data_IF_851077798616
#
_entry.id   IF_851077798616
#
_cell.length_a   1.000
_cell.length_b   1.000
_cell.length_c   1.000
_cell.angle_alpha   90.00
_cell.angle_beta   90.00
_cell.angle_gamma   90.00
#
_symmetry.space_group_name_H-M   'P 1'
#
loop_
_entity.id
_entity.type
_entity.pdbx_description
1 polymer ?
#
# COMPACT_ATOMS: atom_id res chain seq x y z
N UNK A 1 24.95 14.44 -16.72
CA UNK A 1 24.28 14.84 -15.99
C UNK A 1 22.93 15.23 -17.13
N UNK A 2 21.63 14.51 -16.62
CA UNK A 2 20.53 15.08 -17.73
C UNK A 2 20.28 16.31 -17.01
N UNK A 3 20.24 17.75 -17.50
CA UNK A 3 19.20 18.74 -17.62
C UNK A 3 18.07 18.43 -18.08
N UNK A 4 16.95 18.83 -17.30
CA UNK A 4 15.70 18.85 -17.62
C UNK A 4 15.81 19.92 -18.33
N UNK A 5 15.05 20.13 -19.50
CA UNK A 5 14.88 21.54 -20.08
C UNK A 5 13.40 21.21 -20.36
N UNK A 6 12.46 22.73 -19.69
CA UNK A 6 11.09 22.85 -19.67
C UNK A 6 10.86 22.93 -18.05
N UNK A 7 9.54 22.89 -18.01
CA UNK A 7 9.02 22.27 -16.51
C UNK A 7 8.18 20.79 -16.69
N UNK A 8 8.30 19.87 -16.63
CA UNK A 8 7.72 18.68 -16.29
C UNK A 8 6.32 18.70 -15.76
N UNK A 9 5.34 18.24 -15.71
CA UNK A 9 4.74 17.80 -14.89
C UNK A 9 3.82 17.00 -14.92
N UNK A 10 4.16 15.66 -13.86
CA UNK A 10 3.16 14.33 -14.06
C UNK A 10 2.49 14.40 -13.00
N UNK A 11 1.02 13.71 -13.68
CA UNK A 11 0.33 13.42 -11.97
C UNK A 11 -0.33 11.44 -12.22
N UNK A 12 -0.08 11.65 -10.97
CA UNK A 12 -0.22 9.66 -11.15
C UNK A 12 -0.96 9.74 -9.80
N UNK A 13 -1.72 8.19 -10.13
CA UNK A 13 -2.79 7.61 -9.08
C UNK A 13 -1.86 6.64 -8.53
N UNK A 14 -1.84 6.63 -7.17
CA UNK A 14 -1.00 5.84 -6.37
C UNK A 14 -1.94 4.91 -5.37
N UNK A 15 -2.20 4.04 -6.10
CA UNK A 15 -2.91 2.69 -5.82
C UNK A 15 -2.76 2.44 -4.16
N UNK A 16 -3.36 2.33 -3.35
CA UNK A 16 -3.85 1.07 -1.93
C UNK A 16 -3.25 -0.40 -2.26
N UNK A 17 -3.16 -0.78 -1.16
CA UNK A 17 -3.36 -2.25 -0.97
C UNK A 17 -3.67 -3.14 -0.22
N UNK A 18 -3.84 -3.90 -0.17
CA UNK A 18 -4.45 -5.31 1.16
C UNK A 18 -3.47 -6.15 1.10
N UNK A 19 -3.36 -6.66 1.99
CA UNK A 19 -3.13 -7.97 2.66
C UNK A 19 -4.11 -8.95 2.87
N UNK A 20 -4.33 -10.07 1.45
CA UNK A 20 -4.88 -10.71 1.15
C UNK A 20 -5.31 -12.16 1.83
N UNK A 21 -3.70 -12.55 2.42
CA UNK A 21 -3.00 -13.35 3.59
C UNK A 21 -1.45 -12.90 4.12
N UNK A 22 -1.29 -12.73 5.30
CA UNK A 22 -0.36 -11.72 6.43
C UNK A 22 0.18 -12.65 7.12
N UNK A 23 1.56 -13.52 7.43
CA UNK A 23 1.64 -14.61 8.10
C UNK A 23 2.98 -14.22 8.47
N UNK A 24 3.75 -14.22 9.76
CA UNK A 24 5.15 -13.97 10.46
C UNK A 24 5.62 -15.53 10.65
N UNK A 25 6.58 -15.64 9.46
CA UNK A 25 7.14 -17.05 9.27
C UNK A 25 8.28 -17.50 10.33
N UNK A 26 9.13 -16.31 10.79
CA UNK A 26 10.65 -16.20 11.78
C UNK A 26 11.24 -15.03 11.86
N UNK A 27 12.03 -15.03 12.20
CA UNK A 27 13.01 -13.24 12.52
C UNK A 27 14.19 -13.20 11.94
N UNK A 28 15.25 -12.11 11.76
CA UNK A 28 16.20 -12.77 11.15
C UNK A 28 17.44 -11.87 12.20
N UNK A 29 18.42 -12.31 12.15
CA UNK A 29 19.55 -12.27 13.07
C UNK A 29 19.68 -10.27 13.54
N UNK A 30 19.56 -9.55 12.91
CA UNK A 30 18.98 -7.75 12.29
C UNK A 30 17.62 -7.55 13.50
N UNK A 31 16.51 -8.64 13.85
CA UNK A 31 15.27 -8.07 14.36
C UNK A 31 14.01 -7.94 13.56
N UNK A 32 14.30 -8.10 12.29
CA UNK A 32 13.25 -8.00 11.27
C UNK A 32 12.45 -9.31 11.21
N UNK A 33 11.17 -8.86 11.27
CA UNK A 33 10.42 -10.30 11.23
C UNK A 33 10.49 -10.46 9.72
N UNK A 34 10.25 -12.09 9.34
CA UNK A 34 10.27 -12.30 8.50
C UNK A 34 8.61 -13.01 7.98
N UNK A 35 7.86 -12.41 6.84
CA UNK A 35 6.81 -12.25 6.05
C UNK A 35 6.64 -13.00 5.11
N UNK A 36 5.46 -14.18 5.34
CA UNK A 36 5.04 -14.31 3.94
C UNK A 36 3.17 -13.50 3.52
N UNK A 37 3.31 -13.05 2.79
CA UNK A 37 2.00 -12.29 2.47
C UNK A 37 1.57 -11.93 1.02
N UNK A 38 0.59 -11.96 0.75
CA UNK A 38 -0.05 -12.01 -0.71
C UNK A 38 -0.79 -10.59 -0.43
N UNK A 39 -0.16 -9.41 -1.37
CA UNK A 39 -0.68 -8.20 -1.07
C UNK A 39 -1.34 -8.24 -2.66
N UNK A 40 -2.58 -7.22 -2.39
CA UNK A 40 -3.06 -7.12 -4.12
C UNK A 40 -3.20 -5.70 -4.00
N UNK A 41 -3.24 -4.37 -5.02
CA UNK A 41 -3.52 -3.20 -5.36
C UNK A 41 -4.35 -3.16 -5.65
N UNK A 42 -5.40 -2.40 -5.14
CA UNK A 42 -6.88 -1.93 -4.95
C UNK A 42 -7.40 -0.59 -5.85
N UNK A 43 -8.55 -0.22 -6.50
CA UNK A 43 -8.96 0.86 -7.59
C UNK A 43 -8.51 2.44 -6.47
N UNK A 44 -8.55 1.98 -4.75
CA UNK A 44 -8.75 2.99 -4.02
C UNK A 44 -7.12 3.90 -4.09
N UNK A 45 -7.37 5.19 -4.58
CA UNK A 45 -6.01 5.77 -4.62
C UNK A 45 -5.90 7.31 -4.13
N UNK A 46 -4.45 7.31 -3.80
CA UNK A 46 -3.85 8.70 -3.88
C UNK A 46 -3.94 9.58 -4.87
N UNK A 47 -3.76 11.05 -5.61
CA UNK A 47 -3.55 11.48 -6.01
C UNK A 47 -2.10 12.43 -6.41
N UNK A 48 -1.35 12.32 -6.53
CA UNK A 48 -0.09 12.43 -6.59
C UNK A 48 0.76 13.51 -7.74
N UNK A 49 0.74 14.89 -7.76
CA UNK A 49 1.29 15.69 -9.03
C UNK A 49 2.73 16.22 -8.54
N UNK A 50 3.61 15.60 -9.72
CA UNK A 50 5.19 15.96 -9.63
C UNK A 50 5.32 16.94 -10.11
N UNK A 51 5.96 18.15 -10.12
CA UNK A 51 6.44 18.89 -11.22
C UNK A 51 8.29 18.88 -11.10
N UNK A 52 8.62 19.08 -12.12
CA UNK A 52 9.71 19.12 -12.14
C UNK A 52 10.25 20.18 -13.06
N UNK A 53 11.38 21.19 -12.62
CA UNK A 53 11.82 22.41 -13.09
C UNK A 53 13.86 22.16 -13.33
N UNK A 54 14.06 23.28 -14.02
CA UNK A 54 15.39 23.31 -13.77
C UNK A 54 15.54 24.37 -12.14
N UNK A 55 17.02 23.52 -11.26
CA UNK A 55 16.91 24.20 -10.03
C UNK A 55 17.71 23.16 -8.95
N UNK A 56 17.35 23.19 -8.02
CA UNK A 56 17.77 22.52 -6.56
C UNK A 56 16.86 22.87 -5.74
N UNK A 57 16.22 21.67 -4.90
CA UNK A 57 15.14 21.78 -4.03
C UNK A 57 14.22 20.76 -4.36
N UNK A 58 13.42 20.15 -2.92
CA UNK A 58 12.59 19.04 -2.81
C UNK A 58 11.33 19.93 -1.83
N UNK A 59 10.30 20.52 -2.05
CA UNK A 59 8.82 20.41 -1.69
C UNK A 59 7.65 19.75 -1.88
N UNK A 60 7.34 19.94 -0.87
CA UNK A 60 6.30 18.67 -1.03
C UNK A 60 5.00 19.33 0.11
N UNK A 61 3.73 19.57 -0.65
CA UNK A 61 2.45 19.89 0.00
C UNK A 61 1.50 18.70 -0.23
N UNK A 62 0.07 18.58 1.06
CA UNK A 62 -0.96 17.70 1.32
C UNK A 62 -1.88 18.44 1.38
N UNK A 63 -3.16 17.66 0.53
CA UNK A 63 -4.18 18.49 1.91
C UNK A 63 -4.68 18.35 3.21
N UNK A 64 -4.15 16.98 3.64
CA UNK A 64 -4.46 16.77 5.22
C UNK A 64 -2.84 17.22 5.70
N UNK A 65 -3.60 17.85 7.10
CA UNK A 65 -2.85 18.60 8.21
C UNK A 65 -2.21 17.55 9.04
N UNK A 66 -1.69 16.40 9.16
CA UNK A 66 -1.86 15.13 9.80
C UNK A 66 -0.48 14.92 8.89
N UNK A 67 -0.18 14.73 7.41
CA UNK A 67 0.68 14.54 7.00
C UNK A 67 2.20 14.97 7.02
N UNK A 68 3.45 14.98 7.24
CA UNK A 68 4.50 15.45 7.07
C UNK A 68 4.75 15.90 5.88
N UNK A 69 5.58 17.18 5.77
CA UNK A 69 5.44 17.96 4.50
C UNK A 69 7.14 17.94 4.52
N UNK A 70 8.42 17.50 4.95
CA UNK A 70 9.59 17.50 5.29
C UNK A 70 10.23 16.19 5.35
N UNK A 71 11.27 15.87 5.61
CA UNK A 71 12.45 14.50 5.07
C UNK A 71 11.74 13.42 6.42
N UNK A 72 10.61 13.43 6.80
CA UNK A 72 9.52 12.57 7.45
C UNK A 72 8.92 11.95 6.96
N UNK A 73 8.52 12.61 5.67
CA UNK A 73 7.65 12.14 4.83
C UNK A 73 7.83 11.01 3.45
N UNK A 74 8.07 9.69 3.55
CA UNK A 74 7.95 8.82 2.49
C UNK A 74 8.32 9.26 0.89
N UNK A 75 7.27 10.06 0.21
CA UNK A 75 7.42 10.83 -0.90
C UNK A 75 8.60 11.52 -0.93
N UNK A 76 8.83 12.69 0.04
CA UNK A 76 9.98 13.73 0.54
C UNK A 76 11.29 12.40 -0.29
N UNK A 77 11.42 11.41 0.28
CA UNK A 77 12.60 10.88 0.92
C UNK A 77 12.69 9.97 -0.50
N UNK A 78 11.37 9.53 -0.94
CA UNK A 78 11.59 9.14 -2.23
C UNK A 78 12.04 9.89 -3.18
N UNK A 79 11.79 11.27 -2.99
CA UNK A 79 12.64 12.14 -4.42
C UNK A 79 14.03 12.66 -4.13
N UNK A 80 14.37 12.59 -2.61
CA UNK A 80 15.96 12.68 -2.37
C UNK A 80 16.50 11.43 -2.83
N UNK A 81 16.52 10.34 -2.65
CA UNK A 81 17.23 8.59 -3.21
C UNK A 81 17.04 8.49 -4.28
N UNK A 82 15.90 9.32 -5.38
CA UNK A 82 15.85 9.05 -6.71
C UNK A 82 16.93 9.83 -7.40
N UNK A 83 16.89 11.98 -6.69
CA UNK A 83 17.67 12.30 -7.50
C UNK A 83 19.38 12.34 -6.97
N UNK A 84 19.73 11.24 -5.74
CA UNK A 84 20.38 11.00 -5.74
C UNK A 84 21.61 9.69 -6.58
N UNK A 85 20.54 8.85 -6.53
CA UNK A 85 21.14 7.91 -7.53
C UNK A 85 21.16 7.75 -8.91
N UNK A 86 20.18 8.54 -9.34
CA UNK A 86 20.16 9.45 -10.74
C UNK A 86 21.48 10.45 -11.23
N UNK A 87 22.34 10.80 -10.16
CA UNK A 87 23.28 11.65 -10.19
C UNK A 87 22.99 13.18 -10.83
N UNK A 88 21.64 13.44 -9.91
CA UNK A 88 21.05 14.42 -11.39
C UNK A 88 20.59 15.43 -10.00
N UNK A 89 20.09 16.65 -10.56
CA UNK A 89 19.45 17.62 -10.12
C UNK A 89 18.50 18.66 -10.39
N UNK A 90 17.25 18.71 -9.79
CA UNK A 90 16.24 19.98 -10.19
C UNK A 90 15.51 20.37 -8.85
N UNK A 91 14.47 20.72 -9.38
CA UNK A 91 13.59 21.60 -8.17
C UNK A 91 12.45 20.47 -8.62
N UNK A 92 12.17 19.99 -7.42
CA UNK A 92 11.10 18.70 -7.36
C UNK A 92 9.85 19.43 -6.39
N UNK A 93 8.63 19.67 -6.88
CA UNK A 93 7.65 20.14 -6.37
C UNK A 93 6.63 18.95 -6.52
N UNK A 94 6.23 18.39 -4.85
CA UNK A 94 4.79 16.70 -4.97
C UNK A 94 3.94 17.59 -4.06
N UNK A 95 2.99 17.61 -4.77
CA UNK A 95 1.78 17.55 -4.10
C UNK A 95 0.99 16.59 -4.29
N UNK A 96 0.54 16.35 -3.24
CA UNK A 96 -0.36 14.63 -2.62
C UNK A 96 -1.92 15.46 -2.11
N UNK A 97 -3.02 14.95 -2.61
CA UNK A 97 -4.37 14.90 -2.49
C UNK A 97 -4.62 13.28 -1.75
N UNK A 98 -5.11 13.23 -0.41
CA UNK A 98 -5.07 12.32 0.07
C UNK A 98 -6.73 11.58 0.29
N UNK A 99 -6.80 10.43 -0.40
CA UNK A 99 -8.13 9.23 -0.65
C UNK A 99 -7.71 8.31 0.14
N UNK A 100 -6.32 7.76 0.45
CA UNK A 100 -6.15 6.33 1.44
C UNK A 100 -6.34 7.05 2.41
N UNK A 101 -6.94 6.41 3.69
CA UNK A 101 -6.86 7.33 4.92
C UNK A 101 -5.28 6.55 5.76
N UNK A 102 -4.87 7.78 6.55
CA UNK A 102 -3.86 7.53 7.09
C UNK A 102 -3.86 6.58 8.32
N UNK A 103 -3.17 5.52 8.62
CA UNK A 103 -2.24 4.94 9.84
C UNK A 103 -4.14 3.49 9.20
N UNK A 104 -3.97 3.20 8.13
CA UNK A 104 -5.14 2.04 7.82
C UNK A 104 -4.84 0.87 7.81
N UNK A 105 -3.43 0.48 7.40
CA UNK A 105 -2.37 -0.88 7.12
C UNK A 105 -2.69 -1.25 5.45
N UNK A 106 -2.70 0.32 5.09
CA UNK A 106 -3.25 0.29 3.43
C UNK A 106 -2.34 1.02 2.39
N UNK A 107 -0.89 1.31 2.90
CA UNK A 107 0.22 1.52 2.39
C UNK A 107 0.09 2.66 1.70
N UNK A 108 -0.53 3.94 2.07
CA UNK A 108 -0.87 5.12 1.52
C UNK A 108 0.13 5.68 1.33
N UNK A 109 1.01 6.22 2.71
CA UNK A 109 2.36 6.70 2.29
C UNK A 109 3.41 5.71 1.56
N UNK A 110 3.40 4.77 0.94
CA UNK A 110 4.32 3.79 0.58
C UNK A 110 4.18 3.89 -0.52
N UNK A 111 2.46 3.67 -1.02
CA UNK A 111 1.64 4.29 -2.59
C UNK A 111 2.72 5.76 -3.25
N UNK A 112 2.29 7.05 -2.27
CA UNK A 112 2.49 8.47 -2.66
C UNK A 112 4.24 8.05 -3.17
N UNK A 113 4.86 7.36 -2.23
CA UNK A 113 6.65 7.40 -2.60
C UNK A 113 6.82 6.92 -3.49
N UNK A 114 6.26 5.47 -4.14
CA UNK A 114 6.67 4.74 -5.29
C UNK A 114 5.67 5.71 -6.44
N UNK A 115 4.96 6.66 -6.68
CA UNK A 115 4.44 7.76 -7.63
C UNK A 115 5.32 8.58 -7.65
N UNK A 116 6.05 9.38 -6.67
CA UNK A 116 6.99 10.31 -6.60
C UNK A 116 8.33 9.29 -7.41
N UNK A 117 8.97 8.33 -7.39
CA UNK A 117 9.85 7.46 -7.71
C UNK A 117 9.72 6.97 -9.19
N UNK A 118 8.16 6.85 -9.81
CA UNK A 118 7.81 6.77 -11.50
C UNK A 118 8.42 8.01 -11.90
N UNK A 119 7.14 8.64 -11.22
CA UNK A 119 7.08 10.16 -11.96
C UNK A 119 8.66 11.08 -12.24
N UNK A 120 9.80 10.65 -11.58
CA UNK A 120 10.73 11.08 -11.59
C UNK A 120 11.59 10.69 -12.86
N UNK A 121 11.26 9.33 -12.77
CA UNK A 121 12.21 8.12 -13.84
C UNK A 121 11.82 9.01 -14.86
N UNK A 122 10.15 8.79 -15.39
CA UNK A 122 10.10 9.42 -16.29
C UNK A 122 10.12 10.53 -16.84
N UNK A 123 10.11 11.41 -16.20
CA UNK A 123 10.73 12.83 -16.29
C UNK A 123 12.25 13.43 -16.74
N UNK A 124 12.63 12.61 -16.01
CA UNK A 124 14.28 12.08 -16.61
C UNK A 124 14.71 11.46 -17.67
N UNK A 125 13.97 10.86 -18.52
CA UNK A 125 13.76 9.90 -19.94
C UNK A 125 14.49 8.65 -18.93
N UNK A 126 13.87 8.37 -17.81
CA UNK A 126 13.74 7.00 -17.17
C UNK A 126 15.75 6.45 -17.35
N UNK A 127 16.07 7.11 -16.51
CA UNK A 127 17.73 6.97 -16.63
C UNK A 127 17.61 5.65 -15.12
N UNK A 128 16.89 5.11 -14.66
CA UNK A 128 17.26 4.11 -13.37
C UNK A 128 16.37 2.82 -14.28
N UNK A 129 17.05 1.76 -14.29
CA UNK A 129 16.17 0.59 -14.61
C UNK A 129 15.06 0.10 -13.09
N UNK A 130 14.24 -0.77 -13.86
CA UNK A 130 13.18 -1.03 -13.03
C UNK A 130 13.50 -1.88 -11.55
N UNK A 131 14.93 -2.54 -11.75
CA UNK A 131 15.99 -2.83 -10.97
C UNK A 131 16.30 -2.04 -9.68
N UNK A 132 16.37 -0.95 -10.25
CA UNK A 132 17.07 0.22 -9.63
C UNK A 132 16.57 0.93 -8.90
N UNK A 133 15.21 1.28 -9.80
CA UNK A 133 14.02 1.69 -8.61
C UNK A 133 13.30 0.89 -7.84
N UNK A 134 13.41 -0.73 -7.49
CA UNK A 134 12.93 -0.78 -6.61
C UNK A 134 14.14 -1.47 -5.33
N UNK A 135 15.35 -1.16 -5.67
CA UNK A 135 16.42 -1.29 -5.08
C UNK A 135 16.79 -0.10 -4.31
N UNK A 136 15.84 1.55 -4.34
CA UNK A 136 15.52 2.62 -3.74
C UNK A 136 13.81 2.13 -3.27
N UNK A 137 13.29 1.91 -3.67
CA UNK A 137 12.27 1.97 -3.22
C UNK A 137 11.93 1.12 -1.74
N UNK A 138 13.12 0.17 -1.81
CA UNK A 138 13.11 -0.66 -0.45
C UNK A 138 14.01 0.15 0.50
N UNK A 139 14.51 0.76 0.19
CA UNK A 139 15.55 1.97 1.27
C UNK A 139 14.30 3.43 1.67
N UNK A 140 13.38 3.50 1.44
CA UNK A 140 12.36 4.23 1.39
C UNK A 140 11.55 3.54 2.57
N UNK A 141 11.01 2.64 2.07
CA UNK A 141 10.04 1.74 3.33
C UNK A 141 9.61 0.29 2.54
N UNK A 142 9.43 -0.68 3.66
CA UNK A 142 9.14 -2.01 3.23
C UNK A 142 7.82 -2.62 2.08
N UNK A 143 7.34 -1.39 2.24
CA UNK A 143 5.38 -1.64 1.41
C UNK A 143 5.88 -0.73 0.07
N UNK A 144 6.89 -0.15 0.30
CA UNK A 144 7.70 0.75 -1.15
C UNK A 144 8.05 -0.35 -2.25
N UNK A 145 8.68 -1.28 -2.47
CA UNK A 145 8.70 -1.78 -3.91
C UNK A 145 7.52 -2.69 -4.36
N UNK A 146 6.10 -3.38 -3.69
CA UNK A 146 5.02 -3.48 -3.69
C UNK A 146 4.41 -2.62 -4.07
N UNK A 147 4.05 -1.85 -3.58
CA UNK A 147 3.27 -0.14 -4.51
C UNK A 147 3.95 0.44 -5.31
N UNK A 148 5.54 0.33 -6.09
CA UNK A 148 6.13 0.55 -7.43
C UNK A 148 5.70 -0.78 -7.97
N UNK A 149 5.67 -1.52 -7.71
CA UNK A 149 5.76 -2.80 -8.79
C UNK A 149 4.05 -3.33 -9.21
N UNK A 150 3.16 -3.31 -8.02
CA UNK A 150 1.27 -3.32 -8.32
C UNK A 150 1.41 -4.99 -8.54
N UNK A 151 0.03 -5.10 -8.59
CA UNK A 151 -0.69 -6.08 -9.00
C UNK A 151 -0.99 -7.28 -7.72
N UNK A 152 -1.20 -8.48 -8.15
CA UNK A 152 -1.36 -8.97 -6.62
C UNK A 152 0.27 -10.41 -6.96
N UNK A 153 0.91 -10.16 -5.84
CA UNK A 153 2.41 -10.98 -5.50
C UNK A 153 2.14 -11.32 -4.36
N UNK A 154 2.96 -12.47 -4.08
CA UNK A 154 3.40 -12.95 -3.11
C UNK A 154 4.44 -12.24 -2.78
N UNK A 155 5.06 -12.20 -1.62
CA UNK A 155 5.83 -10.91 -0.70
C UNK A 155 6.45 -11.81 0.46
N UNK A 156 8.01 -12.07 0.35
CA UNK A 156 8.81 -12.70 1.33
C UNK A 156 9.86 -11.47 1.92
N UNK A 157 10.32 -12.41 2.78
CA UNK A 157 11.62 -11.51 3.53
C UNK A 157 10.89 -10.30 4.47
N UNK A 158 10.78 -9.34 4.22
CA UNK A 158 10.27 -8.20 5.22
C UNK A 158 9.54 -7.52 3.75
N UNK A 159 9.57 -8.25 3.07
CA UNK A 159 7.78 -7.59 1.91
C UNK A 159 8.92 -7.51 0.76
N UNK A 160 10.25 -7.39 0.59
CA UNK A 160 10.58 -7.12 -0.66
C UNK A 160 11.32 -8.37 -1.73
N UNK A 161 11.04 -9.53 -1.09
CA UNK A 161 10.81 -10.61 -2.17
C UNK A 161 9.34 -10.98 -3.08
N UNK A 162 9.83 -10.33 -4.07
CA UNK A 162 8.29 -10.54 -4.58
C UNK A 162 8.08 -11.52 -5.90
N UNK A 163 7.05 -12.13 -6.26
CA UNK A 163 7.09 -12.78 -6.97
C UNK A 163 5.33 -13.04 -7.40
N UNK A 164 4.95 -12.80 -8.59
CA UNK A 164 3.50 -12.65 -9.46
C UNK A 164 2.61 -13.95 -8.78
N UNK A 165 1.21 -13.35 -8.18
CA UNK A 165 0.26 -14.51 -8.11
C UNK A 165 -0.96 -13.95 -8.83
N UNK A 166 -1.83 -14.75 -8.61
CA UNK A 166 -2.87 -14.81 -9.10
C UNK A 166 -4.15 -13.85 -8.79
N UNK A 167 -4.50 -13.18 -9.28
CA UNK A 167 -5.11 -11.85 -9.16
C UNK A 167 -6.27 -12.64 -8.49
N UNK A 168 -7.57 -11.91 -7.61
CA UNK A 168 -8.34 -12.16 -6.91
C UNK A 168 -9.48 -12.07 -7.45
N UNK A 169 -10.67 -12.70 -7.23
CA UNK A 169 -12.12 -12.52 -7.97
C UNK A 169 -12.83 -11.86 -7.11
N UNK A 170 -13.63 -10.57 -7.21
CA UNK A 170 -14.62 -10.13 -6.48
C UNK A 170 -14.29 -8.39 -6.46
N UNK A 171 -15.12 -7.82 -5.69
CA UNK A 171 -15.11 -6.79 -5.24
C UNK A 171 -14.73 -6.18 -3.31
N UNK A 172 -13.87 -5.39 -3.05
CA UNK A 172 -13.61 -5.54 -1.91
C UNK A 172 -13.85 -4.09 -0.94
N UNK A 173 -15.10 -4.37 -0.14
CA UNK A 173 -15.23 -3.09 0.90
C UNK A 173 -14.15 -3.07 1.88
N UNK A 174 -14.02 -1.86 2.01
CA UNK A 174 -12.73 -1.58 2.95
C UNK A 174 -13.64 -0.62 4.37
N UNK A 175 -13.41 -1.15 5.00
CA UNK A 175 -13.74 -0.44 6.39
C UNK A 175 -12.78 -0.10 7.33
N UNK A 176 -12.91 1.15 7.58
CA UNK A 176 -11.54 1.88 8.15
C UNK A 176 -12.29 2.54 9.92
N UNK A 177 -12.43 2.08 11.04
CA UNK A 177 -12.78 2.88 11.95
C UNK A 177 -11.85 4.10 12.63
N UNK A 178 -12.37 4.50 13.49
CA UNK A 178 -11.58 6.05 13.58
C UNK A 178 -10.58 5.86 14.51
N UNK A 179 -10.26 4.54 15.12
CA UNK A 179 -8.93 4.11 16.00
C UNK A 179 -8.06 3.87 15.29
N UNK A 180 -6.67 3.82 15.47
CA UNK A 180 -5.81 3.22 14.71
C UNK A 180 -4.87 2.30 15.06
N UNK A 181 -4.16 1.14 14.58
CA UNK A 181 -3.35 0.06 15.16
C UNK A 181 -1.61 0.34 14.87
N UNK A 182 -1.30 1.08 15.88
CA UNK A 182 0.41 1.58 15.44
C UNK A 182 1.31 0.53 14.87
N UNK A 183 1.80 0.41 13.66
CA UNK A 183 2.78 -0.82 12.81
C UNK A 183 3.82 -2.02 14.33
N UNK A 184 3.88 -0.20 14.93
CA UNK A 184 5.13 -0.54 15.95
C UNK A 184 4.40 -1.58 17.61
N UNK A 185 3.37 -0.96 17.51
CA UNK A 185 2.71 -2.12 18.59
C UNK A 185 2.01 -3.42 18.48
N UNK A 186 1.38 -3.79 16.88
CA UNK A 186 1.53 -4.69 16.15
C UNK A 186 2.81 -5.94 16.26
N UNK A 187 4.05 -5.69 16.14
CA UNK A 187 4.86 -6.16 16.28
C UNK A 187 5.54 -6.62 17.85
N UNK A 188 5.79 -5.81 18.41
CA UNK A 188 5.82 -5.42 20.34
C UNK A 188 4.50 -6.93 20.44
N UNK A 189 3.76 -6.93 20.05
CA UNK A 189 2.40 -7.68 20.60
C UNK A 189 2.62 -8.95 19.98
N UNK A 190 3.34 -9.18 18.99
CA UNK A 190 3.75 -10.18 18.22
C UNK A 190 5.30 -11.17 19.21
N UNK A 191 5.93 -10.17 19.10
CA UNK A 191 7.05 -10.47 20.17
C UNK A 191 6.86 -11.15 21.65
N UNK A 192 6.16 -10.11 22.08
CA UNK A 192 5.50 -10.57 23.58
C UNK A 192 4.56 -12.13 23.39
N UNK A 193 3.89 -12.85 22.59
CA UNK A 193 2.82 -13.46 22.25
C UNK A 193 3.22 -14.20 20.97
N UNK A 194 3.98 -14.92 20.52
CA UNK A 194 3.94 -15.19 19.20
C UNK A 194 3.04 -16.25 19.22
N UNK A 195 2.41 -16.19 18.12
CA UNK A 195 1.71 -17.28 17.41
C UNK A 195 2.48 -18.39 16.39
N UNK A 196 2.33 -19.57 16.25
CA UNK A 196 2.75 -20.44 15.66
C UNK A 196 2.27 -19.93 14.19
N UNK A 197 3.53 -20.27 13.18
CA UNK A 197 2.98 -19.96 11.93
C UNK A 197 1.68 -20.81 11.62
N UNK A 198 0.64 -20.14 10.61
CA UNK A 198 0.08 -20.32 10.47
C UNK A 198 -0.02 -21.48 9.10
N UNK A 199 0.81 -21.46 7.84
CA UNK A 199 1.05 -22.19 7.27
C UNK A 199 0.30 -22.43 5.87
N UNK A 200 -0.70 -21.64 6.39
CA UNK A 200 -2.05 -21.70 5.05
C UNK A 200 -2.07 -21.37 3.63
N UNK A 201 -1.08 -20.68 3.25
CA UNK A 201 -0.82 -20.07 2.19
C UNK A 201 -0.88 -20.74 0.70
N UNK A 202 -0.67 -22.29 1.02
CA UNK A 202 -0.72 -23.62 0.20
C UNK A 202 -2.33 -23.76 -0.10
N UNK A 203 -3.45 -23.78 0.99
CA UNK A 203 -4.86 -23.57 0.83
C UNK A 203 -5.32 -22.40 0.57
N UNK A 204 -4.40 -21.43 0.64
CA UNK A 204 -4.78 -20.05 0.21
C UNK A 204 -4.25 -19.74 -1.36
N UNK A 205 -3.65 -20.22 -1.60
CA UNK A 205 -2.85 -20.63 -3.14
C UNK A 205 -4.11 -21.53 -4.24
N UNK A 206 -3.96 -22.27 -3.79
CA UNK A 206 -5.22 -23.20 -4.08
C UNK A 206 -6.88 -22.91 -4.52
N UNK A 207 -6.64 -21.98 -3.51
CA UNK A 207 -8.63 -21.18 -3.49
C UNK A 207 -8.25 -19.99 -4.36
N UNK A 208 -7.33 -19.24 -4.77
CA UNK A 208 -7.46 -18.50 -5.93
C UNK A 208 -7.53 -19.09 -7.00
N UNK A 209 -8.92 -18.49 -8.16
CA UNK A 209 -9.09 -16.65 -7.77
C UNK A 209 -10.56 -16.50 -7.21
N UNK A 210 -10.68 -17.57 -6.65
CA UNK A 210 -12.85 -18.45 -6.82
C UNK A 210 -12.81 -17.62 -5.04
N UNK A 211 -12.44 -18.77 -4.46
CA UNK A 211 -13.10 -18.99 -3.23
C UNK A 211 -12.14 -18.85 -2.32
N UNK A 212 -10.83 -17.89 -2.53
CA UNK A 212 -9.76 -17.23 -1.86
C UNK A 212 -10.56 -16.67 -0.71
N UNK A 213 -11.41 -16.27 0.03
CA UNK A 213 -11.60 -15.35 0.93
C UNK A 213 -12.05 -16.20 2.17
N UNK A 214 -12.09 -17.60 2.34
CA UNK A 214 -12.71 -18.34 3.71
C UNK A 214 -10.91 -19.09 3.83
N UNK A 215 -10.13 -18.72 2.97
CA UNK A 215 -8.83 -18.98 3.33
C UNK A 215 -7.81 -17.36 3.86
N UNK A 216 -8.19 -16.56 3.80
CA UNK A 216 -7.51 -15.22 4.10
C UNK A 216 -6.85 -15.63 5.91
N UNK A 217 -5.64 -14.60 5.85
CA UNK A 217 -5.44 -14.96 7.40
C UNK A 217 -4.55 -13.62 7.42
N UNK A 218 -4.76 -13.10 8.81
CA UNK A 218 -3.78 -12.21 8.78
C UNK A 218 -3.43 -12.47 10.91
N UNK A 219 -1.93 -12.47 10.71
CA UNK A 219 -1.33 -12.78 12.08
C UNK A 219 -1.96 -11.34 13.01
N UNK A 220 -1.75 -10.33 12.67
CA UNK A 220 -2.36 -9.44 13.84
C UNK A 220 -3.60 -9.36 13.95
N UNK A 221 -4.43 -9.91 13.56
CA UNK A 221 -6.08 -10.02 13.50
C UNK A 221 -6.00 -10.91 14.78
N UNK A 222 -5.32 -11.98 14.49
CA UNK A 222 -5.16 -13.05 15.85
C UNK A 222 -5.19 -12.44 16.93
N UNK A 223 -3.65 -12.08 16.77
CA UNK A 223 -3.08 -10.93 18.40
C UNK A 223 -4.06 -9.87 19.09
N UNK A 224 -4.68 -9.26 18.35
CA UNK A 224 -5.79 -7.91 18.70
C UNK A 224 -6.66 -8.90 19.57
N UNK A 225 -6.58 -8.80 20.86
CA UNK A 225 -7.63 -9.08 21.52
C UNK A 225 -8.82 -7.60 21.52
N UNK A 226 -8.26 -6.63 20.66
CA UNK A 226 -9.30 -6.00 20.10
C UNK A 226 -11.05 -6.08 19.75
N UNK A 227 -12.13 -6.57 20.29
CA UNK A 227 -13.23 -7.01 19.36
C UNK A 227 -14.01 -5.97 18.94
N UNK A 228 -13.48 -4.46 18.82
CA UNK A 228 -13.69 -3.74 17.25
C UNK A 228 -13.32 -4.34 15.88
N UNK A 229 -12.51 -4.79 16.16
CA UNK A 229 -11.39 -5.58 14.40
C UNK A 229 -12.50 -6.71 13.93
N UNK A 230 -12.76 -8.02 15.21
CA UNK A 230 -13.69 -8.17 14.80
C UNK A 230 -15.07 -8.45 14.70
N UNK A 231 -15.79 -7.12 15.52
CA UNK A 231 -17.07 -6.70 14.87
C UNK A 231 -17.37 -6.30 13.65
N UNK A 232 -15.64 -5.64 12.95
CA UNK A 232 -16.19 -5.09 11.97
C UNK A 232 -16.41 -6.05 10.98
N UNK A 233 -15.05 -6.92 11.22
CA UNK A 233 -15.10 -8.31 9.99
C UNK A 233 -16.38 -8.87 10.37
N UNK A 234 -16.84 -9.24 11.48
CA UNK A 234 -18.20 -10.03 11.57
C UNK A 234 -19.57 -9.32 10.81
N UNK A 235 -19.55 -8.03 11.09
CA UNK A 235 -20.77 -7.04 10.71
C UNK A 235 -20.45 -7.12 9.23
N UNK A 236 -19.25 -7.28 8.25
CA UNK A 236 -19.04 -7.30 6.57
C UNK A 236 -19.51 -9.08 6.21
N UNK A 237 -18.99 -9.92 7.13
CA UNK A 237 -19.74 -11.15 6.48
C UNK A 237 -21.30 -10.95 6.96
N UNK A 238 -21.92 -10.58 7.78
CA UNK A 238 -23.44 -10.63 7.93
C UNK A 238 -24.08 -9.93 6.75
N UNK A 239 -23.36 -8.67 6.10
CA UNK A 239 -23.84 -8.32 5.48
C UNK A 239 -23.43 -9.00 3.78
N UNK A 240 -22.94 -9.95 3.83
CA UNK A 240 -23.20 -11.29 2.80
C UNK A 240 -21.43 -10.83 1.88
N UNK A 241 -20.22 -10.38 2.55
CA UNK A 241 -19.21 -10.68 2.33
C UNK A 241 -18.97 -12.51 2.55
N UNK A 242 -17.84 -12.90 1.81
CA UNK A 242 -17.62 -14.33 1.60
C UNK A 242 -16.62 -14.29 2.22
N UNK A 243 -15.67 -13.08 2.80
CA UNK A 243 -15.15 -13.94 4.19
C UNK A 243 -14.56 -12.15 3.78
N UNK A 244 -13.86 -12.16 5.49
CA UNK A 244 -13.57 -10.64 5.89
C UNK A 244 -12.27 -10.83 6.41
N UNK A 245 -11.05 -9.57 6.65
CA UNK A 245 -9.73 -9.78 6.94
C UNK A 245 -9.31 -8.66 7.62
N UNK A 246 -8.14 -8.19 8.25
CA UNK A 246 -7.38 -6.84 8.55
C UNK A 246 -6.91 -6.63 7.51
N UNK A 247 -6.35 -5.50 7.04
CA UNK A 247 -4.87 -5.26 6.25
C UNK A 247 -3.84 -4.56 7.18
N UNK A 248 -2.66 -5.30 6.79
CA UNK A 248 -1.49 -4.75 7.67
C UNK A 248 -1.48 -5.03 8.96
N UNK A 249 -1.12 -4.05 9.33
CA UNK A 249 -1.34 -3.86 10.72
C UNK A 249 -2.59 -3.35 11.37
N UNK A 250 -3.73 -3.16 10.62
CA UNK A 250 -4.64 -2.37 10.75
C UNK A 250 -4.68 -0.67 10.46
N UNK A 251 -5.71 -0.32 11.03
CA UNK A 251 -7.48 -0.71 12.18
C UNK A 251 -8.07 -0.92 10.52
N UNK A 252 -7.84 -0.72 9.31
CA UNK A 252 -8.51 -0.93 7.97
C UNK A 252 -8.73 -2.38 7.77
N UNK A 253 -10.24 -2.81 7.77
CA UNK A 253 -10.77 -4.09 7.67
C UNK A 253 -11.31 -4.56 6.09
N UNK A 254 -11.41 -5.39 5.47
CA UNK A 254 -12.04 -5.12 3.95
C UNK A 254 -12.72 -6.67 3.98
N UNK A 255 -13.93 -6.84 3.36
CA UNK A 255 -14.68 -7.82 3.34
C UNK A 255 -14.57 -7.72 1.51
N UNK A 256 -14.91 -9.04 1.43
CA UNK A 256 -15.01 -9.29 -0.64
C UNK A 256 -16.26 -9.67 -1.19
N UNK A 257 -16.68 -9.34 -1.22
CA UNK A 257 -18.24 -9.20 -2.63
C UNK A 257 -17.85 -9.95 -4.02
N UNK A 258 -19.38 -10.47 -4.42
CA UNK A 258 -19.01 -10.79 -5.32
C UNK A 258 -19.84 -9.99 -6.53
N UNK A 259 -20.47 -8.51 -5.78
CA UNK A 259 -21.10 -8.17 -6.67
C UNK A 259 -20.83 -6.35 -6.31
N UNK A 260 -20.46 -5.22 -7.25
CA UNK A 260 -20.18 -4.12 -6.82
C UNK A 260 -21.60 -3.65 -5.76
N UNK A 261 -23.11 -3.59 -6.43
CA UNK A 261 -24.27 -3.49 -5.82
C UNK A 261 -23.79 -3.65 -4.35
N UNK A 262 -23.70 -5.12 -4.47
CA UNK A 262 -23.61 -5.93 -2.45
C UNK A 262 -22.95 -4.92 -1.62
N UNK A 263 -21.51 -4.64 -2.32
CA UNK A 263 -20.58 -3.72 -1.46
C UNK A 263 -21.25 -2.48 -1.32
N UNK A 264 -21.63 -1.46 -1.98
CA UNK A 264 -22.22 -0.82 -1.80
C UNK A 264 -23.15 -0.60 -1.10
N UNK A 265 -24.25 -1.27 -0.70
CA UNK A 265 -25.29 -1.07 0.01
C UNK A 265 -24.50 -1.66 1.40
N UNK A 266 -23.94 -2.67 1.42
CA UNK A 266 -22.88 -2.69 2.71
C UNK A 266 -22.22 -1.51 3.36
N UNK A 267 -21.33 -0.99 2.74
CA UNK A 267 -20.92 0.42 3.15
C UNK A 267 -21.62 1.35 4.21
N UNK A 268 -22.78 1.47 3.30
CA UNK A 268 -24.31 2.51 3.99
C UNK A 268 -24.37 1.93 6.03
N UNK A 269 -23.80 0.52 6.03
CA UNK A 269 -24.00 -0.07 7.32
C UNK A 269 -22.88 0.24 8.37
N UNK A 270 -21.57 0.87 8.19
CA UNK A 270 -20.79 2.04 8.80
C UNK A 270 -20.49 3.32 9.37
N UNK A 271 -21.50 3.65 10.24
CA UNK A 271 -21.65 4.80 10.24
C UNK A 271 -20.46 5.43 11.39
N UNK A 272 -19.38 6.16 11.25
CA UNK A 272 -18.64 6.88 11.45
C UNK A 272 -16.99 6.54 11.42
N UNK A 273 -17.23 5.51 10.01
CA UNK A 273 -16.38 4.89 9.77
C UNK A 273 -15.93 5.11 8.26
N UNK A 274 -15.19 4.88 7.77
CA UNK A 274 -14.36 5.39 6.66
C UNK A 274 -14.39 4.19 5.77
N UNK A 275 -14.86 4.66 4.49
CA UNK A 275 -15.42 3.37 3.40
C UNK A 275 -15.34 3.56 2.57
N UNK A 276 -15.01 2.36 1.59
CA UNK A 276 -14.66 2.23 0.21
C UNK A 276 -14.86 0.94 -0.61
N UNK A 277 -15.67 0.87 -1.58
CA UNK A 277 -15.81 0.26 -2.44
C UNK A 277 -14.60 -0.03 -3.62
N UNK A 278 -14.06 -0.67 -3.64
CA UNK A 278 -12.38 -0.77 -4.83
C UNK A 278 -12.46 -2.34 -5.41
N UNK A 279 -11.94 -2.48 -6.38
CA UNK A 279 -11.56 -3.35 -7.40
C UNK A 279 -10.28 -3.88 -6.82
N UNK A 280 -9.83 -4.82 -7.69
CA UNK A 280 -8.28 -5.03 -7.46
C UNK A 280 -7.51 -4.27 -8.95
N UNK A 281 -6.21 -4.06 -8.67
CA UNK A 281 -5.67 -3.35 -9.76
C UNK A 281 -4.40 -3.82 -10.40
N UNK A 282 -3.90 -3.97 -11.48
CA UNK A 282 -2.82 -4.62 -11.66
C UNK A 282 -1.76 -3.86 -11.82
N UNK A 283 -1.79 -2.00 -11.48
CA UNK A 283 -1.03 -1.70 -11.04
C UNK A 283 -0.98 -0.64 -9.81
N UNK A 284 0.40 -0.56 -9.68
CA UNK A 284 0.21 -0.24 -8.29
C UNK A 284 0.14 1.80 -8.54
N UNK A 285 0.74 2.05 -9.65
CA UNK A 285 0.95 3.59 -9.73
C UNK A 285 0.61 3.63 -11.56
N UNK A 286 -0.52 4.82 -12.08
CA UNK A 286 -1.23 4.67 -13.07
C UNK A 286 -0.84 6.35 -13.42
N UNK A 287 -0.01 6.66 -14.25
CA UNK A 287 0.59 8.18 -14.72
C UNK A 287 -0.27 8.26 -15.41
N UNK A 288 -1.36 9.41 -14.86
CA UNK A 288 -2.51 9.98 -15.90
C UNK A 288 -2.51 11.13 -17.00
N UNK A 289 -1.25 11.56 -16.41
CA UNK A 289 -1.04 12.80 -17.33
C UNK A 289 0.47 13.48 -17.19
N UNK A 290 1.05 13.62 -18.35
CA UNK A 290 2.31 14.03 -18.53
C UNK A 290 2.36 15.15 -19.58
N UNK A 291 2.58 16.42 -18.78
CA UNK A 291 2.80 17.67 -19.90
C UNK A 291 4.03 18.60 -19.91
N UNK A 292 4.94 18.76 -20.88
CA UNK A 292 5.78 19.24 -21.15
C UNK A 292 5.59 20.84 -21.25
N UNK A 293 6.19 22.10 -20.65
CA UNK A 293 6.20 23.57 -20.69
C UNK A 293 7.12 23.89 -20.96
#
# INVERSE_FOLDING_TARGET
MSSISGIQILKARANAKLNLYLDITGRRADGYHLLETVMQSVSLADEVTVVVSAGRGISLSCDRGDVPTDGRNTAYRAAELFMQAAGTSATVCVDIEKHIPSGAGMGGGSADAAAVLRALNMAFGEPLTERQLLDIAAQVGADVPFCLAGGTRLCRGIGEEMSEFSAPQGVFLVVKPEFSCPTGEAYRSYDESPLAVHGGLAAFRAAMPGNYAAEMYNVFQKLYADRRIESVCGRLTELGARGASLTGSGSACFGVFDEHAAAERASGEFPGCFTAVCSAAEQGIFISEREVL
#
